data_IF_928794020291
#
_entry.id   IF_928794020291
#
_cell.length_a   1.000
_cell.length_b   1.000
_cell.length_c   1.000
_cell.angle_alpha   90.00
_cell.angle_beta   90.00
_cell.angle_gamma   90.00
#
_symmetry.space_group_name_H-M   'P 1'
#
loop_
_entity.id
_entity.type
_entity.pdbx_description
1 polymer ?
#
# COMPACT_ATOMS: atom_id res chain seq x y z
N UNK A 1 21.55 -25.86 3.88
CA UNK A 1 20.78 -25.52 3.76
C UNK A 1 19.36 -25.81 3.35
N UNK A 2 18.28 -26.25 3.53
CA UNK A 2 17.14 -26.84 2.63
C UNK A 2 16.53 -25.77 2.02
N UNK A 3 15.84 -26.03 1.06
CA UNK A 3 15.02 -25.12 -0.08
C UNK A 3 14.12 -24.50 0.53
N UNK A 4 13.60 -22.96 0.14
CA UNK A 4 12.74 -22.37 0.69
C UNK A 4 11.19 -22.73 0.04
N UNK A 5 10.88 -22.92 0.55
CA UNK A 5 9.29 -23.82 0.27
C UNK A 5 8.27 -22.44 -0.29
N UNK A 6 8.36 -21.15 0.19
CA UNK A 6 7.97 -20.03 -0.54
C UNK A 6 9.05 -19.00 -1.06
N UNK A 7 9.10 -19.70 -2.03
CA UNK A 7 9.68 -18.58 -3.46
C UNK A 7 9.30 -17.41 -4.04
N UNK A 8 9.60 -16.27 -3.05
CA UNK A 8 8.97 -15.23 -3.27
C UNK A 8 10.48 -13.81 -3.61
N UNK A 9 9.78 -12.96 -4.31
CA UNK A 9 11.51 -11.92 -4.06
C UNK A 9 11.36 -11.34 -2.90
N UNK A 10 12.57 -11.46 -2.41
CA UNK A 10 12.67 -10.38 -0.88
C UNK A 10 13.58 -9.21 -1.26
N UNK A 11 13.00 -7.95 -0.60
CA UNK A 11 13.67 -6.49 -0.81
C UNK A 11 14.07 -5.98 -2.36
N UNK A 12 13.02 -6.63 -3.10
CA UNK A 12 12.53 -6.42 -4.33
C UNK A 12 12.98 -4.72 -4.27
N UNK A 13 12.87 -3.91 -3.88
CA UNK A 13 13.29 -2.38 -4.48
C UNK A 13 14.13 -1.68 -3.84
N UNK A 14 14.78 -0.44 -4.57
CA UNK A 14 15.67 -0.21 -4.03
C UNK A 14 15.20 0.76 -2.31
N UNK A 15 16.18 1.19 -1.83
CA UNK A 15 15.78 2.10 -0.62
C UNK A 15 15.45 3.45 -1.26
N UNK A 16 15.12 4.01 -0.43
CA UNK A 16 14.96 5.61 -0.22
C UNK A 16 16.31 6.30 -1.01
N UNK A 17 16.33 6.81 -2.30
CA UNK A 17 17.38 7.54 -2.64
C UNK A 17 17.53 8.84 -2.45
N UNK A 18 16.67 9.94 -2.13
CA UNK A 18 15.95 11.04 -1.63
C UNK A 18 15.26 11.33 -0.12
N UNK A 19 15.98 12.39 -0.01
CA UNK A 19 15.06 13.06 1.36
C UNK A 19 13.52 13.04 0.82
N UNK A 20 12.33 13.12 1.69
CA UNK A 20 11.26 13.55 1.14
C UNK A 20 11.25 15.00 0.59
N UNK A 21 10.23 15.01 -0.59
CA UNK A 21 10.30 16.36 -1.85
C UNK A 21 10.57 17.74 -0.91
N UNK A 22 11.25 18.58 -1.77
CA UNK A 22 10.72 19.53 -0.58
C UNK A 22 11.57 20.74 -1.99
N UNK A 23 11.38 22.03 -2.13
CA UNK A 23 10.93 23.50 -2.48
C UNK A 23 10.96 22.96 -4.36
N UNK A 24 11.85 23.22 -4.96
CA UNK A 24 11.53 23.08 -6.22
C UNK A 24 10.87 21.76 -6.72
N UNK A 25 11.34 20.74 -6.35
CA UNK A 25 11.31 18.90 -6.59
C UNK A 25 9.76 19.08 -6.15
N UNK A 26 9.83 19.35 -4.67
CA UNK A 26 8.05 19.31 -4.44
C UNK A 26 7.14 19.74 -5.21
N UNK A 27 7.27 21.65 -5.45
CA UNK A 27 7.12 21.69 -6.81
C UNK A 27 6.19 21.21 -7.91
N UNK A 28 7.36 20.65 -8.68
CA UNK A 28 7.48 19.78 -9.67
C UNK A 28 6.71 18.80 -9.39
N UNK A 29 6.44 17.95 -8.44
CA UNK A 29 6.10 16.73 -8.01
C UNK A 29 4.85 16.94 -7.64
N UNK A 30 4.07 18.27 -6.88
CA UNK A 30 3.01 18.35 -6.88
C UNK A 30 2.32 18.72 -8.24
N UNK A 31 2.52 19.25 -9.41
CA UNK A 31 2.15 19.50 -10.30
C UNK A 31 1.70 18.50 -11.36
N UNK A 32 2.96 17.52 -11.19
CA UNK A 32 2.13 16.14 -11.95
C UNK A 32 1.24 15.49 -11.11
N UNK A 33 1.20 15.29 -9.94
CA UNK A 33 0.54 14.70 -9.05
C UNK A 33 -1.07 15.14 -9.40
N UNK A 34 -1.32 16.75 -9.43
CA UNK A 34 -2.25 17.74 -9.98
C UNK A 34 -3.05 17.46 -10.99
N UNK A 35 -2.10 17.40 -11.68
CA UNK A 35 -2.37 17.07 -13.09
C UNK A 35 -3.37 15.65 -13.45
N UNK A 36 -3.52 15.10 -12.63
CA UNK A 36 -4.10 14.10 -12.45
C UNK A 36 -5.47 14.02 -12.08
N UNK A 37 -5.69 14.93 -11.46
CA UNK A 37 -7.11 15.48 -10.72
C UNK A 37 -8.32 15.61 -11.49
N UNK A 38 -8.33 16.41 -12.48
CA UNK A 38 -9.27 16.64 -13.78
C UNK A 38 -10.09 15.19 -14.21
N UNK A 39 -8.93 14.11 -14.03
CA UNK A 39 -9.86 12.43 -14.68
C UNK A 39 -10.62 12.53 -13.52
N UNK A 40 -10.17 12.08 -12.18
CA UNK A 40 -10.96 11.70 -11.01
C UNK A 40 -11.91 13.14 -10.51
N UNK A 41 -12.32 14.23 -10.83
CA UNK A 41 -13.15 14.92 -10.63
C UNK A 41 -14.51 14.54 -11.69
N UNK A 42 -14.11 14.42 -12.96
CA UNK A 42 -14.76 14.15 -14.12
C UNK A 42 -16.07 13.11 -14.07
N UNK A 43 -15.17 11.89 -12.69
CA UNK A 43 -15.72 10.73 -12.47
C UNK A 43 -16.90 10.77 -11.43
N UNK A 44 -16.07 11.89 -10.17
CA UNK A 44 -16.77 12.48 -8.99
C UNK A 44 -16.91 14.37 -8.33
N UNK A 45 -17.83 14.60 -8.72
CA UNK A 45 -17.86 15.92 -8.67
C UNK A 45 -18.15 16.91 -6.94
N UNK A 46 -17.95 15.61 -5.91
CA UNK A 46 -18.33 16.24 -4.94
C UNK A 46 -17.02 16.80 -4.32
N UNK A 47 -15.53 16.16 -4.65
CA UNK A 47 -14.43 16.02 -3.72
C UNK A 47 -13.61 17.46 -2.78
N UNK A 48 -14.41 18.01 -3.95
CA UNK A 48 -13.90 19.68 -2.98
C UNK A 48 -12.62 20.16 -3.36
N UNK A 49 -11.56 21.38 -3.02
CA UNK A 49 -10.54 21.62 -3.65
C UNK A 49 -10.04 20.53 -2.63
N UNK A 50 -8.73 20.22 -2.89
CA UNK A 50 -7.59 19.75 -2.58
C UNK A 50 -6.28 20.77 -1.82
N UNK A 51 -6.07 20.17 -0.56
CA UNK A 51 -5.36 20.86 0.31
C UNK A 51 -3.82 20.75 0.47
N UNK A 52 -3.24 20.74 1.67
CA UNK A 52 -1.26 20.27 1.25
C UNK A 52 -1.24 19.08 0.90
N UNK A 53 -0.53 18.81 0.11
CA UNK A 53 -0.34 17.35 0.06
C UNK A 53 1.07 16.86 0.74
N UNK A 54 1.00 15.66 1.55
CA UNK A 54 1.81 15.16 2.70
C UNK A 54 2.99 14.10 1.67
N UNK A 55 3.84 14.44 1.45
CA UNK A 55 5.13 13.32 0.57
C UNK A 55 5.21 12.41 1.33
N UNK A 56 5.58 10.88 1.15
CA UNK A 56 5.87 9.60 1.92
C UNK A 56 7.12 9.32 0.85
N UNK A 57 8.53 8.79 1.88
CA UNK A 57 9.64 8.63 1.25
C UNK A 57 9.54 7.69 -0.02
N UNK A 58 10.69 8.58 -0.90
CA UNK A 58 11.07 7.54 -2.65
C UNK A 58 10.97 5.81 -2.19
N UNK A 59 10.45 5.36 -3.36
CA UNK A 59 10.54 3.48 -3.67
C UNK A 59 11.10 3.55 -4.97
N UNK A 60 12.44 2.59 -5.12
CA UNK A 60 12.32 2.26 -6.78
C UNK A 60 12.00 1.02 -6.87
N UNK A 61 11.56 0.45 -8.13
CA UNK A 61 11.39 -0.43 -8.38
C UNK A 61 11.58 -0.66 -10.54
N UNK A 62 12.19 -1.90 -10.68
CA UNK A 62 11.97 -2.37 -11.68
C UNK A 62 12.26 -0.66 -12.49
N UNK A 63 13.16 -0.15 -12.56
CA UNK A 63 13.89 1.23 -13.41
C UNK A 63 13.11 2.49 -12.98
N UNK A 64 11.86 2.05 -12.00
CA UNK A 64 11.17 3.77 -12.24
C UNK A 64 10.99 3.65 -10.49
N UNK A 65 10.94 5.04 -10.21
CA UNK A 65 11.29 5.75 -8.63
C UNK A 65 9.42 5.80 -8.55
N UNK A 66 8.91 5.92 -7.14
CA UNK A 66 7.95 6.56 -6.87
C UNK A 66 7.49 6.93 -5.73
N UNK A 67 6.95 8.37 -5.45
CA UNK A 67 6.67 9.00 -4.42
C UNK A 67 5.52 9.34 -4.23
N UNK A 68 4.69 8.10 -2.85
CA UNK A 68 3.66 8.59 -2.78
C UNK A 68 3.25 9.88 -2.14
N UNK A 69 1.86 10.12 -2.10
CA UNK A 69 1.16 11.46 -1.62
C UNK A 69 -0.03 11.14 -0.78
N UNK A 70 -0.81 11.65 0.03
CA UNK A 70 -1.97 11.68 0.71
C UNK A 70 -2.45 13.10 0.36
N UNK A 71 -3.63 13.48 0.28
CA UNK A 71 -3.76 14.85 0.56
C UNK A 71 -5.37 15.33 0.77
N UNK A 72 -5.91 16.11 1.97
CA UNK A 72 -6.90 16.03 2.74
C UNK A 72 -8.13 17.21 1.34
N UNK A 73 -8.89 16.90 1.19
CA UNK A 73 -10.20 18.02 0.36
C UNK A 73 -10.83 18.47 1.62
N UNK A 74 -11.07 19.84 0.80
CA UNK A 74 -12.33 21.09 1.67
C UNK A 74 -13.83 20.32 2.13
N UNK A 75 -13.63 18.74 1.46
CA UNK A 75 -15.08 18.00 1.10
C UNK A 75 -14.87 16.93 2.71
N UNK A 76 -13.94 16.72 3.55
CA UNK A 76 -13.93 15.94 4.17
C UNK A 76 -13.40 14.31 3.54
N UNK A 77 -12.89 14.35 2.02
CA UNK A 77 -12.04 13.13 1.59
C UNK A 77 -10.55 13.55 2.07
N UNK A 78 -10.02 11.72 1.93
CA UNK A 78 -8.74 11.91 1.09
C UNK A 78 -8.16 11.65 -0.22
N UNK A 79 -7.40 12.57 -0.90
CA UNK A 79 -6.79 12.03 -1.78
C UNK A 79 -5.67 11.18 -1.64
N UNK A 80 -5.20 9.88 -2.30
CA UNK A 80 -4.32 9.33 -2.20
C UNK A 80 -3.72 8.76 -3.47
N UNK A 81 -2.18 8.84 -3.80
CA UNK A 81 -1.42 8.66 -5.01
C UNK A 81 -0.04 8.77 -4.98
N UNK A 82 0.65 8.51 -6.14
CA UNK A 82 1.65 9.14 -6.54
C UNK A 82 2.23 9.25 -7.48
N UNK A 83 3.39 10.21 -7.76
CA UNK A 83 4.16 10.34 -8.56
C UNK A 83 5.34 9.32 -9.08
N UNK A 84 5.18 8.66 -10.18
CA UNK A 84 6.08 7.88 -10.82
C UNK A 84 7.09 8.27 -12.01
N UNK A 85 8.19 8.18 -12.01
CA UNK A 85 9.06 8.85 -13.31
C UNK A 85 10.68 7.89 -12.80
N UNK A 86 11.33 7.61 -14.01
CA UNK A 86 12.69 6.88 -14.54
C UNK A 86 13.86 8.32 -13.95
N UNK A 87 14.17 7.74 -12.39
CA UNK A 87 15.33 8.26 -11.86
C UNK A 87 16.72 8.83 -12.91
N UNK A 88 17.24 10.32 -12.08
CA UNK A 88 18.09 10.12 -12.58
C UNK A 88 19.56 10.22 -12.23
N UNK A 89 20.45 9.23 -13.17
CA UNK A 89 21.37 8.20 -12.90
C UNK A 89 22.44 8.88 -13.72
N UNK A 90 23.45 8.79 -13.42
CA UNK A 90 24.73 9.84 -13.72
C UNK A 90 24.78 11.02 -14.54
N UNK A 91 24.01 12.05 -13.43
CA UNK A 91 24.18 13.44 -13.97
C UNK A 91 23.13 13.62 -14.98
N UNK A 92 22.08 12.42 -15.16
CA UNK A 92 21.02 12.76 -16.21
C UNK A 92 20.01 13.24 -15.38
N UNK A 93 18.70 14.88 -15.37
CA UNK A 93 17.77 14.63 -14.90
C UNK A 93 16.53 13.53 -14.79
N UNK A 94 15.83 13.18 -13.65
CA UNK A 94 14.77 12.69 -13.92
C UNK A 94 14.08 12.99 -15.00
N UNK A 95 13.06 12.18 -15.57
CA UNK A 95 12.17 12.04 -17.15
C UNK A 95 11.00 10.93 -16.81
N UNK A 96 10.03 11.10 -17.48
CA UNK A 96 9.26 10.22 -17.92
C UNK A 96 8.16 10.60 -16.65
N UNK A 97 7.70 10.94 -16.67
CA UNK A 97 7.11 11.49 -14.82
C UNK A 97 5.66 10.91 -15.67
N UNK A 98 4.66 10.32 -14.75
CA UNK A 98 3.10 9.95 -14.73
C UNK A 98 2.79 9.95 -12.85
N UNK A 99 1.60 10.13 -13.22
CA UNK A 99 0.85 10.54 -11.57
C UNK A 99 -0.36 8.91 -11.84
N UNK A 100 -0.36 8.75 -10.39
CA UNK A 100 -1.38 7.92 -10.06
C UNK A 100 -2.38 8.91 -9.37
N UNK A 101 -3.45 8.42 -8.69
CA UNK A 101 -4.33 9.69 -7.94
C UNK A 101 -5.68 9.13 -7.83
N UNK A 102 -6.30 8.72 -6.48
CA UNK A 102 -7.92 8.04 -5.78
C UNK A 102 -8.43 9.03 -4.94
N UNK A 103 -9.16 8.78 -4.83
CA UNK A 103 -9.81 9.22 -3.32
C UNK A 103 -10.80 7.88 -2.20
N UNK A 104 -10.49 7.88 -0.97
CA UNK A 104 -11.22 7.77 -0.07
C UNK A 104 -11.96 8.57 0.98
N UNK A 105 -13.09 8.33 1.35
CA UNK A 105 -13.71 8.82 2.47
C UNK A 105 -13.28 8.33 4.07
N UNK A 106 -12.71 6.89 3.92
CA UNK A 106 -11.96 6.41 5.17
C UNK A 106 -11.08 6.82 5.13
N UNK A 107 -10.98 7.37 6.80
CA UNK A 107 -9.47 8.04 7.43
C UNK A 107 -9.05 7.50 8.76
N UNK A 108 -8.01 7.55 8.83
CA UNK A 108 -7.49 7.41 10.12
C UNK A 108 -8.99 8.06 11.21
N UNK A 109 -9.05 9.52 11.14
CA UNK A 109 -10.31 10.51 11.51
C UNK A 109 -11.66 9.65 11.59
N UNK A 110 -11.71 8.67 11.06
CA UNK A 110 -13.00 8.37 10.90
C UNK A 110 -12.93 6.83 11.62
N UNK A 111 -12.39 6.28 11.63
CA UNK A 111 -11.67 5.04 12.25
C UNK A 111 -10.88 4.69 13.24
N UNK A 112 -11.00 4.97 14.12
CA UNK A 112 -9.94 5.67 15.65
C UNK A 112 -9.56 4.07 16.43
N UNK A 113 -10.22 2.78 15.74
CA UNK A 113 -9.44 1.53 16.10
C UNK A 113 -8.52 1.23 15.29
N UNK A 114 -7.99 1.80 14.25
CA UNK A 114 -7.10 1.66 13.08
C UNK A 114 -6.08 1.76 14.09
N UNK A 115 -4.82 1.02 13.84
CA UNK A 115 -3.46 1.20 14.36
C UNK A 115 -2.51 1.80 13.22
N UNK A 116 -2.19 1.55 12.07
CA UNK A 116 -1.96 1.72 10.94
C UNK A 116 -2.74 2.75 9.56
N UNK A 117 -1.93 3.94 9.70
CA UNK A 117 -2.93 4.51 8.25
C UNK A 117 -2.37 3.82 7.28
N UNK A 118 -2.71 3.07 6.42
CA UNK A 118 -2.40 2.99 4.96
C UNK A 118 -2.72 3.10 3.61
N UNK A 119 -2.02 3.34 2.35
CA UNK A 119 -2.61 3.08 1.32
C UNK A 119 -1.89 2.36 0.35
N UNK A 120 -2.16 1.67 -1.15
CA UNK A 120 -1.53 0.57 -1.24
C UNK A 120 -2.00 0.64 -2.96
N UNK A 121 -1.39 0.52 -4.08
CA UNK A 121 -1.72 0.31 -5.39
C UNK A 121 -0.66 -0.74 -5.67
N UNK A 122 -1.56 -1.95 -6.68
CA UNK A 122 -0.55 -2.40 -7.70
C UNK A 122 0.02 -2.03 -8.66
N UNK A 123 1.40 -1.61 -8.49
CA UNK A 123 2.42 -0.94 -9.86
C UNK A 123 3.01 -2.05 -10.34
N UNK A 124 2.68 -3.15 -10.49
CA UNK A 124 3.06 -4.13 -11.11
C UNK A 124 3.11 -5.96 -11.36
N UNK A 125 3.62 -6.69 -11.47
CA UNK A 125 3.28 -8.16 -11.25
C UNK A 125 5.48 -8.88 -11.70
N UNK A 126 5.09 -10.10 -10.69
CA UNK A 126 6.25 -10.66 -10.45
C UNK A 126 6.30 -12.21 -10.87
N UNK A 127 6.24 -12.79 -11.79
CA UNK A 127 6.18 -14.36 -12.06
C UNK A 127 6.75 -15.41 -11.69
N UNK A 128 6.36 -15.97 -10.86
CA UNK A 128 6.47 -17.28 -10.31
C UNK A 128 6.85 -18.56 -10.83
N UNK A 129 6.55 -19.79 -10.07
CA UNK A 129 6.80 -21.26 -10.31
C UNK A 129 5.48 -21.58 -10.66
N UNK A 130 5.15 -22.29 -12.11
CA UNK A 130 4.46 -22.97 -12.46
C UNK A 130 2.54 -22.33 -12.64
N UNK A 131 3.27 -21.15 -13.50
CA UNK A 131 2.66 -19.54 -13.51
C UNK A 131 1.94 -19.16 -12.94
N UNK A 132 2.36 -19.41 -11.34
CA UNK A 132 1.69 -18.65 -10.42
C UNK A 132 2.39 -16.91 -10.64
N UNK A 133 1.75 -15.92 -10.21
CA UNK A 133 1.63 -14.51 -10.17
C UNK A 133 1.69 -13.95 -8.85
N UNK A 134 2.77 -13.07 -8.08
CA UNK A 134 2.61 -12.20 -7.50
C UNK A 134 1.86 -10.95 -7.61
N UNK A 135 0.81 -9.96 -7.68
CA UNK A 135 1.37 -8.82 -7.64
C UNK A 135 2.56 -8.08 -6.96
N UNK A 136 2.94 -6.57 -7.86
CA UNK A 136 3.77 -5.85 -7.10
C UNK A 136 3.01 -4.73 -6.91
N UNK A 137 3.09 -4.75 -5.21
CA UNK A 137 1.95 -3.82 -4.80
C UNK A 137 3.08 -2.69 -4.09
N UNK A 138 2.87 -1.47 -4.37
CA UNK A 138 3.62 -0.12 -3.62
C UNK A 138 2.21 0.04 -2.33
N UNK A 139 3.15 0.13 -1.53
CA UNK A 139 2.36 -0.02 -0.06
C UNK A 139 3.00 1.27 1.17
N UNK A 140 2.40 2.33 1.03
CA UNK A 140 2.85 3.46 1.77
C UNK A 140 1.48 4.08 2.96
N UNK A 141 2.02 4.72 4.51
CA UNK A 141 1.47 4.73 5.21
C UNK A 141 2.10 5.50 6.44
N UNK A 142 1.77 5.75 7.62
CA UNK A 142 2.42 5.86 8.61
C UNK A 142 1.30 5.53 9.82
N UNK A 143 1.97 5.03 11.21
CA UNK A 143 1.38 4.56 12.14
C UNK A 143 0.82 5.60 13.08
N UNK A 144 -0.60 4.98 13.67
CA UNK A 144 -1.21 5.90 15.11
C UNK A 144 -0.56 5.27 15.79
N UNK A 145 -0.33 4.35 16.18
CA UNK A 145 0.65 4.32 17.58
C UNK A 145 2.14 4.81 17.79
N UNK A 146 2.63 5.64 18.79
CA UNK A 146 3.72 6.26 19.21
C UNK A 146 4.91 5.37 19.29
N UNK A 147 6.23 5.78 18.82
CA UNK A 147 7.45 4.96 19.32
C UNK A 147 8.05 4.18 17.82
N UNK A 148 7.10 4.39 17.03
CA UNK A 148 7.42 3.35 15.72
C UNK A 148 8.78 3.48 14.88
N UNK A 149 9.39 3.02 14.58
CA UNK A 149 10.69 3.13 14.04
C UNK A 149 11.50 2.65 12.35
N UNK A 150 10.87 0.99 12.67
CA UNK A 150 11.05 0.20 11.16
C UNK A 150 9.27 -0.44 11.00
N UNK A 151 9.16 -0.14 9.49
CA UNK A 151 7.88 -0.58 9.15
C UNK A 151 8.61 -2.39 8.26
N UNK A 152 7.64 -3.14 8.03
CA UNK A 152 7.65 -4.63 7.04
C UNK A 152 6.76 -4.79 6.70
N UNK A 153 7.12 -5.10 4.91
CA UNK A 153 5.61 -5.85 4.51
C UNK A 153 6.14 -7.64 4.73
N UNK A 154 5.43 -8.20 5.03
CA UNK A 154 5.16 -9.60 5.51
C UNK A 154 4.03 -10.84 4.55
N UNK A 155 4.87 -10.93 3.99
CA UNK A 155 3.90 -12.43 2.86
C UNK A 155 4.22 -13.47 3.70
N UNK A 156 2.92 -14.40 4.51
CA UNK A 156 3.23 -15.88 4.87
C UNK A 156 4.43 -16.21 5.75
N UNK A 157 4.50 -14.79 6.76
CA UNK A 157 4.85 -14.81 7.51
C UNK A 157 6.67 -14.50 7.88
N UNK A 158 7.14 -14.45 6.62
CA UNK A 158 8.12 -14.08 6.07
C UNK A 158 8.53 -12.34 5.27
N UNK A 159 9.78 -11.55 6.25
CA UNK A 159 9.88 -10.17 5.50
C UNK A 159 10.29 -10.14 4.11
N UNK A 160 9.22 -9.27 3.29
CA UNK A 160 9.80 -9.14 1.71
C UNK A 160 9.99 -7.85 1.27
N UNK A 161 9.74 -7.16 2.57
CA UNK A 161 10.63 -5.83 2.42
C UNK A 161 10.54 -4.71 3.30
N UNK A 162 11.31 -3.60 4.30
CA UNK A 162 11.46 -3.37 5.23
C UNK A 162 12.30 -1.84 4.68
N UNK A 163 11.91 -0.72 5.93
CA UNK A 163 12.67 0.36 5.66
C UNK A 163 12.24 0.94 7.33
N UNK A 164 13.34 2.30 7.37
CA UNK A 164 13.19 2.78 8.72
C UNK A 164 11.75 4.08 8.44
N UNK A 165 11.54 4.48 9.37
CA UNK A 165 10.57 5.56 9.21
C UNK A 165 11.25 6.79 8.77
N UNK A 166 10.94 7.74 8.12
CA UNK A 166 11.15 9.13 7.88
C UNK A 166 9.97 9.48 8.01
N UNK A 167 10.44 11.06 8.84
CA UNK A 167 8.96 11.74 9.88
C UNK A 167 8.11 11.05 10.33
N UNK A 168 7.77 9.77 10.28
CA UNK A 168 6.69 9.20 11.00
C UNK A 168 6.06 8.49 9.73
N UNK A 169 6.66 8.47 8.31
CA UNK A 169 5.98 7.63 7.36
C UNK A 169 7.49 6.75 6.66
N UNK A 170 6.54 5.61 5.62
CA UNK A 170 7.10 5.06 5.63
C UNK A 170 6.64 4.48 4.28
N UNK A 171 7.04 4.31 2.84
CA UNK A 171 6.80 3.36 1.85
C UNK A 171 7.95 1.96 1.34
N UNK A 172 7.08 0.53 1.32
CA UNK A 172 7.14 -0.51 0.73
C UNK A 172 6.83 -0.87 -0.41
N UNK A 173 7.45 -1.80 -0.81
CA UNK A 173 7.11 -2.46 -2.51
C UNK A 173 7.24 -3.73 -2.19
N UNK A 174 6.43 -4.97 -2.58
CA UNK A 174 6.17 -6.48 -1.95
C UNK A 174 5.73 -7.04 -2.77
N UNK A 175 5.74 -8.17 -2.95
CA UNK A 175 4.89 -9.35 -3.44
C UNK A 175 3.81 -9.72 -2.71
N UNK A 176 2.35 -9.33 -3.23
CA UNK A 176 0.93 -9.80 -2.61
C UNK A 176 0.36 -10.28 -3.37
N UNK A 177 -0.50 -10.70 -2.86
CA UNK A 177 -1.80 -11.89 -3.13
C UNK A 177 -1.06 -13.12 -4.02
N UNK A 178 -0.45 -13.74 -3.13
CA UNK A 178 0.73 -15.49 -4.24
C UNK A 178 0.58 -16.10 -3.35
N UNK A 179 0.00 -17.21 -3.69
CA UNK A 179 -0.68 -18.51 -3.89
C UNK A 179 -1.31 -18.25 -2.88
N UNK A 180 -2.42 -17.47 -2.26
CA UNK A 180 -3.34 -17.02 -1.26
C UNK A 180 -3.03 -16.64 -0.07
N UNK A 181 -1.52 -15.99 0.16
CA UNK A 181 -1.24 -15.20 1.09
C UNK A 181 -1.28 -14.28 0.53
N UNK A 182 -1.71 -13.07 1.70
CA UNK A 182 -2.38 -11.92 1.69
C UNK A 182 -1.06 -10.84 2.35
N UNK A 183 -0.40 -10.03 2.49
CA UNK A 183 0.54 -9.29 2.64
C UNK A 183 -0.18 -8.33 4.08
N UNK A 184 0.77 -8.63 5.16
CA UNK A 184 0.54 -7.80 6.22
C UNK A 184 1.35 -6.96 6.25
N UNK A 185 1.03 -5.46 7.06
CA UNK A 185 2.03 -4.69 7.53
C UNK A 185 2.21 -4.76 8.88
N UNK A 186 3.38 -4.33 9.50
CA UNK A 186 3.81 -4.41 10.74
C UNK A 186 4.88 -2.92 11.40
N UNK A 187 4.92 -2.50 12.03
CA UNK A 187 5.72 -1.84 12.75
C UNK A 187 5.99 -1.99 13.95
N UNK A 188 7.95 -1.45 14.18
CA UNK A 188 8.07 -2.02 15.24
C UNK A 188 8.95 -1.21 15.94
N UNK A 189 9.40 -0.71 16.93
CA UNK A 189 10.00 0.29 18.27
C UNK A 189 11.74 -0.10 17.60
N UNK A 190 12.35 0.63 17.99
CA UNK A 190 13.89 1.05 17.88
C UNK A 190 14.94 -0.42 18.40
N UNK A 191 14.15 -1.16 19.47
CA UNK A 191 14.50 -2.21 20.03
C UNK A 191 14.09 -4.15 19.54
N UNK A 192 12.94 -4.02 18.32
CA UNK A 192 12.85 -4.92 17.71
C UNK A 192 11.46 -5.42 18.25
N UNK A 193 11.02 -4.43 18.72
CA UNK A 193 9.19 -5.13 19.41
C UNK A 193 8.05 -4.33 18.48
N UNK A 194 7.45 -5.64 18.23
CA UNK A 194 6.38 -4.99 17.47
C UNK A 194 5.29 -4.23 18.30
N UNK A 195 4.78 -3.11 17.36
CA UNK A 195 3.95 -2.21 18.26
C UNK A 195 2.62 -2.57 17.62
N UNK A 196 2.20 -2.82 16.03
CA UNK A 196 0.89 -2.51 15.26
C UNK A 196 1.29 -3.81 14.29
N UNK A 197 0.21 -4.30 14.18
CA UNK A 197 -0.20 -4.85 12.49
C UNK A 197 -1.15 -4.88 12.37
N UNK A 198 -1.17 -4.91 10.93
CA UNK A 198 -2.33 -4.42 9.89
C UNK A 198 -2.68 -5.21 8.47
N UNK A 199 -3.72 -5.82 8.08
CA UNK A 199 -3.80 -5.99 6.60
C UNK A 199 -3.92 -4.97 5.95
N UNK A 200 -3.61 -5.11 3.87
CA UNK A 200 -4.46 -3.85 3.11
C UNK A 200 -6.05 -4.90 3.18
N UNK A 201 -6.32 -5.72 3.44
CA UNK A 201 -7.69 -6.38 3.54
C UNK A 201 -8.57 -6.05 4.73
N UNK A 202 -9.51 -5.79 4.48
CA UNK A 202 -10.94 -6.31 5.37
C UNK A 202 -10.73 -7.19 5.86
N UNK A 203 -10.76 -7.86 7.08
CA UNK A 203 -11.28 -8.98 7.44
C UNK A 203 -12.70 -9.04 7.14
N UNK A 204 -13.14 -9.31 5.88
CA UNK A 204 -14.04 -9.70 5.55
C UNK A 204 -14.33 -11.35 6.67
N UNK A 205 -15.90 -11.07 7.01
CA UNK A 205 -16.25 -11.36 8.40
C UNK A 205 -16.60 -12.98 8.29
N UNK A 206 -16.37 -14.11 8.90
CA UNK A 206 -16.09 -15.24 9.05
C UNK A 206 -17.63 -15.94 8.38
N UNK A 207 -17.93 -15.79 7.34
CA UNK A 207 -19.03 -16.30 6.93
C UNK A 207 -18.49 -17.88 6.90
N UNK A 208 -18.23 -18.52 7.82
CA UNK A 208 -18.25 -19.85 7.34
C UNK A 208 -19.94 -20.18 7.09
N UNK A 209 -20.30 -20.20 6.19
CA UNK A 209 -21.26 -20.64 5.44
C UNK A 209 -21.68 -22.10 5.90
N UNK A 210 -22.49 -21.63 7.39
CA UNK A 210 -23.45 -23.18 7.88
C UNK A 210 -24.13 -23.47 7.02
N UNK A 211 -23.52 -24.58 6.49
CA UNK A 211 -24.05 -25.60 6.03
C UNK A 211 -25.55 -26.16 6.70
N UNK A 212 -26.62 -25.41 5.63
CA UNK A 212 -27.56 -26.36 6.79
C UNK A 212 -27.70 -28.18 6.52
N UNK A 213 -27.67 -28.56 7.70
CA UNK A 213 -27.39 -29.70 8.35
C UNK A 213 -29.05 -30.38 7.79
N UNK A 214 -28.93 -30.94 6.42
CA UNK A 214 -30.39 -31.51 6.15
C UNK A 214 -30.59 -32.51 7.13
N UNK A 215 -31.21 -32.08 8.21
CA UNK A 215 -31.72 -33.70 9.43
C UNK A 215 -33.18 -33.30 8.85
N UNK A 216 -33.65 -34.83 9.10
CA UNK A 216 -35.07 -35.49 8.47
C UNK A 216 -35.56 -35.88 7.36
N UNK A 217 -36.47 -36.43 7.03
CA UNK A 217 -36.71 -37.55 7.56
C UNK A 217 -37.46 -38.09 6.70
N UNK A 218 -37.77 -39.49 6.47
CA UNK A 218 -38.86 -40.35 6.08
C UNK A 218 -40.38 -40.30 6.92
N UNK A 219 -41.14 -40.25 5.87
CA UNK A 219 -42.34 -40.94 6.35
C UNK A 219 -43.17 -40.28 5.51
N UNK A 220 -43.64 -40.48 4.39
CA UNK A 220 -45.24 -40.48 4.30
C UNK A 220 -46.03 -42.37 2.99
N UNK A 221 -46.64 -43.12 4.02
CA UNK A 221 -47.59 -44.21 3.37
C UNK A 221 -48.78 -43.99 3.10
N UNK A 222 -49.53 -44.11 2.33
CA UNK A 222 -51.19 -44.39 1.98
C UNK A 222 -51.61 -43.34 2.45
N UNK A 223 -52.36 -43.06 1.41
CA UNK A 223 -53.95 -43.60 0.82
C UNK A 223 -54.45 -43.20 -0.24
#
# INVERSE_FOLDING_TARGET
MPPEERFVPRFAAEPPQEEVPYGRWEQRLRAELLAALPELLAAESELGDPGEVLWYPDRSWHGRTYVPATCPTASGYELFGYVRFIGGTGGREPSDFSARLDFTDETAARNPDWQLDLCDEVIGSWRGHAGAVAAMTLVWGHPLVSGARIATAELAGLTVDQCELDSERFTLIAPDDYRHDLLEIAVFDGRGHELARESLYAADGDEREQQPRTDGGEHEAMS
#
